data_IF_430892531588
#
_entry.id   IF_430892531588
#
_cell.length_a   1.000
_cell.length_b   1.000
_cell.length_c   1.000
_cell.angle_alpha   90.00
_cell.angle_beta   90.00
_cell.angle_gamma   90.00
#
_symmetry.space_group_name_H-M   'P 1'
#
loop_
_entity.id
_entity.type
_entity.pdbx_description
1 polymer ?
#
# COMPACT_ATOMS: atom_id res chain seq x y z
N UNK A 1 20.18 -47.11 37.00
CA UNK A 1 20.62 -45.85 37.91
C UNK A 1 21.51 -45.77 36.58
N UNK A 2 21.05 -44.75 36.12
CA UNK A 2 21.64 -43.44 34.67
C UNK A 2 22.29 -43.98 33.64
N UNK A 3 21.88 -43.90 32.26
CA UNK A 3 22.21 -43.78 31.15
C UNK A 3 22.25 -42.42 30.76
N UNK A 4 23.43 -42.14 30.45
CA UNK A 4 23.61 -41.25 29.70
C UNK A 4 23.55 -40.75 27.91
N UNK A 5 22.49 -39.80 27.90
CA UNK A 5 22.04 -39.45 26.22
C UNK A 5 23.31 -39.34 24.98
N UNK A 6 22.80 -39.84 23.81
CA UNK A 6 22.96 -39.59 22.69
C UNK A 6 23.97 -38.09 22.47
N UNK A 7 25.01 -38.34 21.71
CA UNK A 7 25.44 -36.54 20.99
C UNK A 7 25.63 -37.13 19.50
N UNK A 8 24.46 -37.17 18.40
CA UNK A 8 25.21 -36.95 17.23
C UNK A 8 25.39 -35.44 16.21
N UNK A 9 26.25 -35.26 16.34
CA UNK A 9 26.25 -34.08 15.77
C UNK A 9 26.10 -34.22 14.01
N UNK A 10 24.63 -34.54 13.92
CA UNK A 10 24.94 -34.66 12.60
C UNK A 10 23.36 -34.27 11.78
N UNK A 11 23.19 -33.15 11.46
CA UNK A 11 21.95 -32.54 10.57
C UNK A 11 21.05 -31.72 11.04
N UNK A 12 21.59 -30.71 11.53
CA UNK A 12 20.42 -29.42 11.52
C UNK A 12 20.91 -28.26 10.35
N UNK A 13 20.20 -29.32 9.24
CA UNK A 13 19.64 -28.07 8.16
C UNK A 13 18.20 -28.25 8.49
N UNK A 14 17.63 -27.37 9.10
CA UNK A 14 16.24 -26.92 9.69
C UNK A 14 16.29 -26.50 7.07
N UNK A 15 15.48 -27.49 7.28
CA UNK A 15 14.48 -27.14 5.85
C UNK A 15 13.43 -26.60 6.60
N UNK A 16 13.59 -25.39 6.52
CA UNK A 16 12.36 -24.13 6.61
C UNK A 16 11.38 -24.72 5.05
N UNK A 17 10.67 -25.77 5.16
CA UNK A 17 9.68 -25.82 4.10
C UNK A 17 8.91 -24.46 4.35
N UNK A 18 8.84 -24.23 2.96
CA UNK A 18 8.41 -22.75 2.63
C UNK A 18 6.77 -23.38 2.66
N UNK A 19 5.99 -23.12 3.75
CA UNK A 19 4.29 -23.43 3.83
C UNK A 19 3.66 -22.61 2.64
N UNK A 20 3.87 -23.18 1.70
CA UNK A 20 2.80 -23.22 0.36
C UNK A 20 1.62 -23.82 0.91
N UNK A 21 0.67 -23.01 1.40
CA UNK A 21 -0.95 -23.44 0.96
C UNK A 21 -1.51 -23.06 2.23
N UNK A 22 -1.77 -21.80 1.93
CA UNK A 22 -3.20 -20.77 2.37
C UNK A 22 -3.15 -19.23 2.07
N UNK A 23 -3.97 -19.62 0.78
CA UNK A 23 -4.90 -18.01 0.54
C UNK A 23 -5.33 -18.42 -1.38
N UNK A 24 -6.10 -19.88 -1.68
CA UNK A 24 -6.82 -19.98 -2.88
C UNK A 24 -7.64 -19.52 -2.29
N UNK A 25 -8.00 -17.95 -2.34
CA UNK A 25 -9.25 -16.98 -2.25
C UNK A 25 -8.87 -15.94 -2.96
N UNK A 26 -9.86 -16.00 -4.04
CA UNK A 26 -9.95 -14.69 -5.08
C UNK A 26 -9.53 -13.10 -3.96
N UNK A 27 -7.83 -12.64 -5.08
CA UNK A 27 -7.59 -11.92 -4.54
C UNK A 27 -8.79 -10.30 -5.08
N UNK A 28 -10.09 -10.69 -5.15
CA UNK A 28 -10.37 -9.45 -5.64
C UNK A 28 -11.36 -8.96 -4.44
N UNK A 29 -10.92 -9.31 -3.11
CA UNK A 29 -11.55 -8.46 -2.16
C UNK A 29 -9.99 -8.64 -0.84
N UNK A 30 -8.95 -8.60 -1.03
CA UNK A 30 -7.78 -8.30 -0.41
C UNK A 30 -7.42 -6.49 0.12
N UNK A 31 -6.96 -6.37 0.83
CA UNK A 31 -6.36 -5.02 0.96
C UNK A 31 -5.39 -4.54 0.28
N UNK A 32 -4.83 -5.62 -0.26
CA UNK A 32 -3.69 -5.09 -1.26
C UNK A 32 -4.49 -4.72 -2.63
N UNK A 33 -5.36 -5.18 -2.97
CA UNK A 33 -6.10 -4.43 -4.05
C UNK A 33 -7.31 -3.65 -3.47
N UNK A 34 -7.01 -2.83 -2.69
CA UNK A 34 -8.22 -1.58 -2.25
C UNK A 34 -7.67 -0.31 -3.08
N UNK A 35 -8.54 0.48 -2.84
CA UNK A 35 -8.39 1.85 -4.17
C UNK A 35 -8.08 2.83 -2.75
N UNK A 36 -7.94 2.50 -1.40
CA UNK A 36 -7.47 3.06 -0.32
C UNK A 36 -6.01 2.85 0.15
N UNK A 37 -5.66 1.81 0.23
CA UNK A 37 -4.58 1.28 -0.18
C UNK A 37 -3.62 2.28 -1.24
N UNK A 38 -4.14 2.14 -2.25
CA UNK A 38 -3.73 2.83 -3.40
C UNK A 38 -3.85 4.16 -3.08
N UNK A 39 -4.66 4.86 -3.00
CA UNK A 39 -4.40 6.22 -2.21
C UNK A 39 -3.62 6.64 -1.36
N UNK A 40 -3.22 5.96 -0.25
CA UNK A 40 -2.71 6.09 1.04
C UNK A 40 -0.89 5.86 0.27
N UNK A 41 -0.31 5.02 -0.40
CA UNK A 41 0.69 4.99 -1.32
C UNK A 41 1.12 5.76 -2.31
N UNK A 42 0.03 6.65 -2.75
CA UNK A 42 -0.02 7.79 -4.25
C UNK A 42 0.25 8.82 -3.41
N UNK A 43 -0.29 9.18 -1.83
CA UNK A 43 -0.11 10.41 -0.94
C UNK A 43 1.43 10.35 -0.38
N UNK A 44 1.61 9.26 0.05
CA UNK A 44 2.99 8.56 0.57
C UNK A 44 4.42 8.97 -0.70
N UNK A 45 3.98 8.43 -1.57
CA UNK A 45 4.66 9.05 -3.12
C UNK A 45 4.77 10.06 -3.23
N UNK A 46 3.73 11.01 -3.46
CA UNK A 46 4.06 12.91 -3.62
C UNK A 46 4.62 13.27 -2.24
N UNK A 47 4.52 12.73 -1.32
CA UNK A 47 5.11 13.43 -0.05
C UNK A 47 6.49 13.56 0.01
N UNK A 48 7.14 12.11 -0.58
CA UNK A 48 8.40 11.86 -0.41
C UNK A 48 9.32 12.46 -1.74
N UNK A 49 8.44 12.63 -2.96
CA UNK A 49 9.00 13.24 -4.07
C UNK A 49 8.79 14.66 -3.98
N UNK A 50 8.23 15.00 -3.11
CA UNK A 50 7.35 16.68 -2.83
C UNK A 50 6.88 17.32 -4.11
N UNK A 51 5.70 16.40 -4.97
CA UNK A 51 5.60 16.34 -6.21
C UNK A 51 4.58 15.72 -6.36
N UNK A 52 3.17 16.39 -6.42
CA UNK A 52 2.13 15.84 -6.52
C UNK A 52 1.37 14.81 -7.95
N UNK A 53 1.88 15.51 -8.81
CA UNK A 53 1.81 14.51 -10.23
C UNK A 53 2.84 13.37 -9.95
N UNK A 54 3.79 13.15 -9.32
CA UNK A 54 4.47 12.19 -9.04
C UNK A 54 3.32 10.78 -8.46
N UNK A 55 2.37 11.41 -7.27
CA UNK A 55 1.71 10.52 -7.17
C UNK A 55 0.14 10.12 -8.35
N UNK A 56 0.01 10.98 -8.80
CA UNK A 56 -0.72 10.62 -9.63
C UNK A 56 -0.32 9.51 -10.76
N UNK A 57 0.93 10.02 -11.27
CA UNK A 57 1.65 9.30 -12.20
C UNK A 57 1.95 8.10 -11.68
N UNK A 58 2.32 7.92 -10.28
CA UNK A 58 1.64 6.16 -9.40
C UNK A 58 0.87 5.61 -9.30
N UNK A 59 -0.32 5.99 -9.42
CA UNK A 59 -1.84 5.99 -9.44
C UNK A 59 -2.44 4.91 -10.63
N UNK A 60 -1.50 6.23 -11.98
CA UNK A 60 -1.72 5.55 -13.21
C UNK A 60 -1.13 3.97 -13.57
N UNK A 61 -0.06 4.18 -13.52
CA UNK A 61 1.21 3.25 -13.63
C UNK A 61 0.21 2.07 -12.65
N UNK A 62 -0.11 2.03 -11.50
CA UNK A 62 -0.70 0.96 -10.61
C UNK A 62 -1.86 -0.04 -11.23
N UNK A 63 -3.05 1.47 -11.61
CA UNK A 63 -4.37 1.28 -12.37
C UNK A 63 -4.37 0.73 -13.79
N UNK A 64 -3.40 0.91 -14.53
CA UNK A 64 -3.69 1.13 -15.83
C UNK A 64 -4.96 1.65 -16.20
N UNK A 65 -5.32 0.84 -17.11
CA UNK A 65 -6.69 1.19 -17.86
C UNK A 65 -8.04 1.71 -16.56
N UNK A 66 -8.06 0.39 -15.56
CA UNK A 66 -8.82 0.81 -14.88
C UNK A 66 -8.73 2.47 -13.74
N UNK A 67 -8.07 3.10 -13.90
CA UNK A 67 -8.20 4.10 -13.15
C UNK A 67 -8.87 5.05 -13.76
N UNK A 68 -9.41 5.11 -14.71
CA UNK A 68 -10.11 6.03 -15.12
C UNK A 68 -11.80 5.89 -15.09
N UNK A 69 -11.51 4.23 -14.51
CA UNK A 69 -13.07 4.26 -13.81
C UNK A 69 -13.28 4.63 -12.45
N UNK A 70 -12.37 4.42 -11.87
CA UNK A 70 -11.86 4.61 -10.26
C UNK A 70 -11.75 5.83 -9.57
N UNK A 71 -11.47 6.59 -10.95
CA UNK A 71 -10.79 8.23 -10.67
C UNK A 71 -11.80 9.06 -9.60
N UNK A 72 -12.92 9.43 -10.08
CA UNK A 72 -14.12 9.97 -8.73
C UNK A 72 -14.06 9.56 -7.86
N UNK A 73 -14.01 8.21 -7.80
CA UNK A 73 -13.95 7.35 -5.70
C UNK A 73 -12.40 7.44 -5.55
N UNK A 74 -10.83 7.60 -5.96
CA UNK A 74 -10.04 8.16 -5.67
C UNK A 74 -10.27 9.26 -4.94
N UNK A 75 -10.50 10.28 -5.92
CA UNK A 75 -10.17 11.57 -5.38
C UNK A 75 -10.99 12.03 -4.13
N UNK A 76 -12.44 11.15 -4.21
CA UNK A 76 -12.96 11.13 -2.56
C UNK A 76 -12.49 10.81 -1.21
N UNK A 77 -11.38 9.71 -1.77
CA UNK A 77 -11.30 8.96 -0.79
C UNK A 77 -9.15 9.61 -0.63
N UNK A 78 -9.14 10.58 -1.58
CA UNK A 78 -7.52 11.57 -1.12
C UNK A 78 -7.91 12.68 -0.43
N UNK A 79 -9.39 13.29 -0.70
CA UNK A 79 -9.98 14.05 -0.42
C UNK A 79 -10.55 13.90 0.73
N UNK A 80 -10.99 12.82 1.59
CA UNK A 80 -11.22 12.11 2.60
C UNK A 80 -9.66 12.10 3.63
N UNK A 81 -8.74 12.01 3.31
CA UNK A 81 -7.64 11.68 3.70
C UNK A 81 -6.85 13.21 3.69
N UNK A 82 -7.37 14.09 2.87
CA UNK A 82 -6.89 15.26 3.23
C UNK A 82 -7.18 16.25 4.09
N UNK A 83 -8.68 15.48 4.73
CA UNK A 83 -9.62 16.25 5.55
C UNK A 83 -8.66 15.86 7.32
N UNK A 84 -7.84 14.51 7.55
CA UNK A 84 -7.17 14.12 8.40
C UNK A 84 -5.94 15.62 8.96
N UNK A 85 -5.60 16.82 8.56
CA UNK A 85 -4.76 17.65 8.84
C UNK A 85 -5.51 17.83 9.85
N UNK A 86 -4.64 18.26 11.30
CA UNK A 86 -4.53 19.21 12.42
C UNK A 86 -5.42 18.13 12.83
N UNK A 87 -5.36 16.23 12.61
CA UNK A 87 -5.65 14.80 13.31
C UNK A 87 -4.45 14.07 14.37
N UNK A 88 -3.25 14.97 14.37
CA UNK A 88 -1.70 14.37 14.42
C UNK A 88 -0.84 15.19 13.37
N UNK A 89 -0.11 15.64 14.49
CA UNK A 89 1.06 16.55 13.57
C UNK A 89 2.01 15.55 12.94
N UNK A 90 2.33 14.21 12.92
CA UNK A 90 2.41 13.23 12.70
C UNK A 90 2.00 12.70 10.87
N UNK A 91 1.15 13.41 10.68
CA UNK A 91 0.55 12.91 9.69
C UNK A 91 0.09 14.10 8.82
N UNK A 92 0.48 14.93 9.06
CA UNK A 92 -0.31 16.13 8.50
C UNK A 92 0.42 16.53 6.70
N UNK A 93 1.59 16.07 7.00
CA UNK A 93 2.31 15.95 5.17
C UNK A 93 1.76 15.32 4.99
N UNK A 94 1.63 13.86 5.12
CA UNK A 94 0.90 12.68 4.44
C UNK A 94 -0.50 13.12 4.20
N UNK A 95 -1.43 14.12 5.05
CA UNK A 95 -3.11 14.47 4.72
C UNK A 95 -2.75 15.64 3.81
N UNK A 96 -2.01 16.67 4.09
CA UNK A 96 -1.90 17.71 2.97
C UNK A 96 -1.28 17.22 1.49
N UNK A 97 -0.60 16.16 1.29
CA UNK A 97 -0.32 15.32 0.03
C UNK A 97 -1.06 14.88 -0.71
N UNK A 98 -2.50 14.11 0.13
CA UNK A 98 -3.12 13.51 -0.26
C UNK A 98 -4.31 14.59 -0.88
N UNK A 99 -4.59 15.47 -0.55
CA UNK A 99 -5.36 16.52 -0.50
C UNK A 99 -4.75 17.21 -2.33
N UNK A 100 -3.37 17.60 -2.22
CA UNK A 100 -2.41 17.99 -3.35
C UNK A 100 -2.19 17.19 -4.68
N UNK A 101 -2.73 15.70 -4.19
CA UNK A 101 -2.94 14.16 -5.31
C UNK A 101 -4.15 14.55 -5.42
N UNK A 102 -5.49 14.67 -5.09
CA UNK A 102 -6.90 14.60 -5.71
C UNK A 102 -6.66 15.53 -6.07
N UNK A 103 -6.15 17.26 -6.11
CA UNK A 103 -6.36 17.81 -7.26
C UNK A 103 -5.44 17.84 -8.80
N UNK A 104 -4.29 16.99 -8.83
CA UNK A 104 -3.55 16.41 -9.48
C UNK A 104 -4.39 15.69 -9.99
N UNK A 105 -5.08 14.61 -9.94
CA UNK A 105 -5.85 13.58 -10.37
C UNK A 105 -6.87 13.95 -11.03
N UNK A 106 -7.81 15.57 -10.36
CA UNK A 106 -9.03 15.96 -10.74
C UNK A 106 -8.52 16.76 -11.83
N UNK A 107 -7.21 17.38 -11.87
CA UNK A 107 -6.75 18.18 -12.82
C UNK A 107 -6.16 16.93 -14.62
N UNK A 108 -6.67 15.56 -14.14
CA UNK A 108 -5.65 14.71 -14.87
C UNK A 108 -6.89 14.61 -15.89
N UNK A 109 -6.63 15.27 -17.47
CA UNK A 109 -7.61 15.60 -18.40
C UNK A 109 -6.64 15.02 -19.38
N UNK A 110 -6.76 13.52 -20.11
CA UNK A 110 -6.02 12.84 -20.92
C UNK A 110 -5.46 13.65 -22.25
#
# INVERSE_FOLDING_TARGET
MWTPALFDPGRSATHLRARGDETGGSNDGSFASSLLRRALFAARTARREQDAHAGRAWLRSELGPVYWNDRERLIEILRYLGRMVGVSEEWDADAEAARLVAGAVENDHS
#
